data_IF_833240626889
#
_entry.id   IF_833240626889
#
_cell.length_a   1.000
_cell.length_b   1.000
_cell.length_c   1.000
_cell.angle_alpha   90.00
_cell.angle_beta   90.00
_cell.angle_gamma   90.00
#
_symmetry.space_group_name_H-M   'P 1'
#
loop_
_entity.id
_entity.type
_entity.pdbx_description
1 polymer ?
#
# COMPACT_ATOMS: atom_id res chain seq x y z
N UNK A 1 16.73 -5.52 -8.17
CA UNK A 1 15.79 -6.94 -9.18
C UNK A 1 14.35 -6.41 -9.31
N UNK A 2 13.98 -6.02 -10.84
CA UNK A 2 12.76 -5.35 -10.49
C UNK A 2 11.47 -6.61 -10.46
N UNK A 3 10.75 -6.08 -9.50
CA UNK A 3 9.16 -7.15 -9.05
C UNK A 3 8.78 -6.94 -10.34
N UNK A 4 8.09 -8.27 -10.53
CA UNK A 4 7.01 -8.53 -11.55
C UNK A 4 5.97 -8.90 -10.87
N UNK A 5 5.37 -7.84 -11.11
CA UNK A 5 3.65 -7.99 -10.47
C UNK A 5 2.50 -8.69 -11.20
N UNK A 6 1.83 -9.49 -10.97
CA UNK A 6 0.30 -9.65 -12.05
C UNK A 6 -0.11 -8.84 -12.67
N UNK A 7 -0.43 -7.66 -11.95
CA UNK A 7 -0.84 -6.50 -12.64
C UNK A 7 0.11 -5.16 -12.42
N UNK A 8 0.06 -4.55 -13.97
CA UNK A 8 1.24 -3.77 -14.13
C UNK A 8 0.58 -2.27 -12.99
N UNK A 9 1.68 -1.50 -12.92
CA UNK A 9 0.98 0.15 -11.76
C UNK A 9 -0.41 0.64 -12.26
N UNK A 10 -0.22 0.68 -13.77
CA UNK A 10 -1.84 2.09 -13.86
C UNK A 10 -2.63 1.37 -13.55
N UNK A 11 -2.90 -0.24 -14.41
CA UNK A 11 -3.82 -1.47 -14.21
C UNK A 11 -4.19 -1.90 -12.87
N UNK A 12 -3.45 -1.50 -11.60
CA UNK A 12 -3.51 -1.48 -10.34
C UNK A 12 -4.23 -0.26 -9.61
N UNK A 13 -3.82 0.72 -10.34
CA UNK A 13 -4.35 2.00 -9.80
C UNK A 13 -5.77 2.08 -10.50
N UNK A 14 -6.47 1.57 -11.31
CA UNK A 14 -7.01 1.91 -11.92
C UNK A 14 -8.22 0.92 -11.53
N UNK A 15 -7.77 -0.29 -10.72
CA UNK A 15 -8.92 -1.22 -10.04
C UNK A 15 -8.44 -0.79 -8.23
N UNK A 16 -7.92 0.25 -7.87
CA UNK A 16 -8.24 0.83 -6.53
C UNK A 16 -9.35 1.44 -6.63
N UNK A 17 -8.94 2.88 -7.66
CA UNK A 17 -9.75 4.02 -8.33
C UNK A 17 -11.54 3.67 -8.14
N UNK A 18 -11.49 2.40 -9.14
CA UNK A 18 -12.65 1.85 -9.17
C UNK A 18 -13.56 1.15 -8.21
N UNK A 19 -12.82 1.31 -6.87
CA UNK A 19 -13.71 1.20 -5.61
C UNK A 19 -13.73 2.03 -4.50
N UNK A 20 -13.36 3.38 -4.90
CA UNK A 20 -13.34 4.34 -3.78
C UNK A 20 -14.99 4.06 -3.36
N UNK A 21 -15.21 4.82 -2.02
CA UNK A 21 -16.07 4.77 -1.40
C UNK A 21 -16.81 3.34 -0.80
N UNK A 22 -16.11 2.35 -1.55
CA UNK A 22 -16.70 0.90 -1.07
C UNK A 22 -15.61 0.71 0.96
N UNK A 23 -16.62 0.21 1.80
CA UNK A 23 -15.98 0.56 3.17
C UNK A 23 -15.11 -1.25 3.65
N UNK A 24 -15.71 -1.96 2.26
CA UNK A 24 -15.24 -3.70 2.74
C UNK A 24 -13.79 -3.69 2.88
N UNK A 25 -13.13 -2.99 3.46
CA UNK A 25 -11.62 -3.15 3.58
C UNK A 25 -11.11 -2.53 4.10
N UNK A 26 -11.90 -2.16 4.82
CA UNK A 26 -11.49 -1.70 6.54
C UNK A 26 -11.06 -2.04 7.15
N UNK A 27 -9.59 -2.63 7.66
CA UNK A 27 -8.67 -2.96 8.26
C UNK A 27 -7.30 -3.68 7.59
N UNK A 28 -7.92 -3.92 5.82
CA UNK A 28 -7.42 -4.49 5.40
C UNK A 28 -6.68 -4.27 4.04
N UNK A 29 -5.58 -3.23 4.65
CA UNK A 29 -4.87 -2.42 3.83
C UNK A 29 -4.15 -2.92 3.34
N UNK A 30 -3.14 -3.74 3.49
CA UNK A 30 -2.05 -4.53 2.74
C UNK A 30 -2.75 -5.87 2.09
N UNK A 31 -3.92 -6.31 2.66
CA UNK A 31 -4.67 -7.62 1.41
C UNK A 31 -5.10 -6.74 0.09
N UNK A 32 -5.60 -5.71 0.20
CA UNK A 32 -6.39 -4.44 -0.51
C UNK A 32 -5.36 -4.24 -1.42
N UNK A 33 -4.07 -4.08 -1.09
CA UNK A 33 -2.55 -3.34 -1.92
C UNK A 33 -2.17 -4.77 -2.55
N UNK A 34 -2.38 -5.86 -2.15
CA UNK A 34 -2.08 -7.40 -2.81
C UNK A 34 -2.98 -7.08 -3.93
N UNK A 35 -4.24 -7.26 -3.44
CA UNK A 35 -5.24 -7.86 -4.59
C UNK A 35 -5.16 -6.67 -5.45
N UNK A 36 -4.82 -5.59 -5.32
CA UNK A 36 -5.24 -4.59 -6.37
C UNK A 36 -3.88 -4.94 -7.42
N UNK A 37 -2.32 -5.70 -7.17
CA UNK A 37 -1.55 -5.66 -8.08
C UNK A 37 -1.90 -7.43 -8.72
N UNK A 38 -3.07 -8.15 -7.92
CA UNK A 38 -3.25 -9.15 -8.81
C UNK A 38 -2.50 -10.59 -8.06
N UNK A 39 -2.48 -10.12 -6.57
CA UNK A 39 -2.84 -11.35 -6.06
C UNK A 39 -3.53 -11.51 -5.17
N UNK A 40 -3.97 -13.14 -5.37
CA UNK A 40 -4.94 -13.47 -5.05
C UNK A 40 -5.13 -14.39 -3.90
N UNK A 41 -4.33 -14.98 -3.35
CA UNK A 41 -4.12 -16.31 -2.14
C UNK A 41 -3.58 -15.12 -1.07
N UNK A 42 -3.81 -15.77 -0.24
CA UNK A 42 -2.73 -15.33 1.02
C UNK A 42 -1.58 -15.01 1.17
N UNK A 43 -0.89 -13.79 1.26
CA UNK A 43 0.69 -13.55 2.25
C UNK A 43 1.05 -14.83 3.09
N UNK A 44 2.23 -14.87 3.75
CA UNK A 44 2.59 -14.96 4.87
C UNK A 44 3.19 -13.79 5.59
N UNK A 45 2.45 -12.65 4.85
CA UNK A 45 2.32 -11.45 5.84
C UNK A 45 1.03 -11.43 6.48
N UNK A 46 0.57 -11.32 7.35
CA UNK A 46 -0.50 -11.25 8.36
C UNK A 46 -1.18 -9.99 8.62
N UNK A 47 0.06 -8.46 9.09
CA UNK A 47 -0.37 -7.43 8.93
C UNK A 47 0.69 -6.36 8.39
N UNK A 48 0.15 -5.83 7.72
CA UNK A 48 1.03 -4.61 7.63
C UNK A 48 2.36 -3.81 8.32
N UNK A 49 2.18 -4.29 9.55
CA UNK A 49 4.03 -3.70 10.71
C UNK A 49 4.77 -5.21 10.23
N UNK A 50 4.47 -6.44 10.25
CA UNK A 50 5.03 -7.55 9.91
C UNK A 50 6.24 -7.55 8.45
N UNK A 51 5.26 -7.02 7.51
CA UNK A 51 5.73 -6.46 5.71
C UNK A 51 6.36 -5.28 6.09
N UNK A 52 6.17 -4.36 7.13
CA UNK A 52 7.13 -3.48 6.80
C UNK A 52 8.30 -3.64 7.93
N UNK A 53 8.48 -4.76 8.77
CA UNK A 53 9.83 -4.96 9.56
C UNK A 53 10.73 -6.48 8.65
N UNK A 54 9.81 -6.69 7.65
CA UNK A 54 10.81 -7.41 6.41
C UNK A 54 10.56 -6.59 5.41
N UNK A 55 10.70 -5.74 4.96
CA UNK A 55 10.93 -4.68 3.92
C UNK A 55 11.92 -3.86 4.30
N UNK A 56 12.28 -3.77 5.72
CA UNK A 56 13.86 -2.76 6.39
C UNK A 56 14.43 -3.44 6.84
N UNK A 57 14.30 -4.89 6.97
CA UNK A 57 15.26 -5.78 7.25
C UNK A 57 15.94 -6.74 5.61
N UNK A 58 15.62 -6.37 4.86
CA UNK A 58 16.01 -6.44 3.57
C UNK A 58 16.43 -5.43 2.63
N UNK A 59 16.15 -4.18 3.51
CA UNK A 59 16.61 -2.96 2.76
C UNK A 59 16.35 -2.74 1.52
N UNK A 60 15.15 -2.64 1.91
CA UNK A 60 14.23 -2.27 0.26
C UNK A 60 12.80 -0.66 0.73
N UNK A 61 12.99 -0.17 2.24
CA UNK A 61 12.43 1.01 2.38
C UNK A 61 13.24 2.19 1.74
N UNK A 62 12.70 3.11 1.62
CA UNK A 62 12.79 4.09 0.67
C UNK A 62 12.29 5.24 1.55
N UNK A 63 13.11 6.85 2.14
CA UNK A 63 12.43 7.85 2.58
C UNK A 63 12.32 9.15 1.47
N UNK A 64 12.01 10.14 1.58
CA UNK A 64 11.25 11.15 0.68
C UNK A 64 10.17 11.21 -0.38
N UNK A 65 10.02 11.59 -1.32
CA UNK A 65 8.45 11.46 -2.39
C UNK A 65 8.53 10.47 -2.84
N UNK A 66 7.02 9.35 -2.28
CA UNK A 66 7.01 7.98 -3.41
C UNK A 66 6.57 8.32 -4.66
N UNK A 67 7.23 7.56 -5.32
CA UNK A 67 6.86 7.65 -7.23
C UNK A 67 5.54 7.30 -7.26
N UNK A 68 4.79 7.40 -8.33
CA UNK A 68 3.31 6.55 -8.36
C UNK A 68 3.68 5.59 -8.39
N UNK A 69 2.61 4.89 -7.86
CA UNK A 69 2.60 2.86 -8.08
C UNK A 69 3.38 2.27 -6.86
N UNK A 70 4.38 3.06 -6.08
CA UNK A 70 5.02 2.57 -4.69
C UNK A 70 3.93 2.40 -3.89
N UNK A 71 4.64 1.65 -3.10
CA UNK A 71 3.43 1.46 -1.63
C UNK A 71 3.83 2.55 -0.75
N UNK A 72 2.70 2.94 0.08
CA UNK A 72 3.50 3.92 1.43
C UNK A 72 2.94 3.28 2.84
N UNK A 73 3.93 3.19 3.53
CA UNK A 73 3.60 2.69 4.43
C UNK A 73 3.54 3.89 5.50
N UNK A 74 2.85 3.99 6.60
CA UNK A 74 2.90 5.15 7.15
C UNK A 74 1.80 4.86 8.75
N UNK A 75 2.33 5.05 9.84
CA UNK A 75 1.54 5.34 10.89
C UNK A 75 0.53 6.21 11.29
N UNK A 76 -0.72 5.17 11.27
CA UNK A 76 -2.24 5.98 11.25
C UNK A 76 -2.86 5.71 12.59
N UNK A 77 -2.98 6.27 13.50
CA UNK A 77 -3.34 6.32 15.04
C UNK A 77 -2.15 5.46 15.45
N UNK A 78 -3.08 3.84 16.08
CA UNK A 78 -2.23 3.34 16.61
C UNK A 78 -1.93 1.76 15.54
N UNK A 79 -1.95 1.77 14.39
CA UNK A 79 -0.89 1.05 13.45
C UNK A 79 -0.65 1.46 12.48
N UNK A 80 0.61 0.62 11.92
CA UNK A 80 1.10 1.04 10.55
C UNK A 80 -0.42 0.31 9.16
N UNK A 81 -0.57 1.21 7.94
CA UNK A 81 -1.13 1.25 7.01
C UNK A 81 -0.78 1.73 6.09
N UNK A 82 -0.99 0.39 4.86
CA UNK A 82 -0.37 0.32 3.11
C UNK A 82 -1.25 1.56 2.57
N UNK A 83 -1.06 2.20 1.62
CA UNK A 83 -1.52 2.98 0.43
C UNK A 83 -0.45 2.90 -0.80
N UNK A 84 -0.82 3.19 -2.08
CA UNK A 84 -0.23 3.14 -3.41
C UNK A 84 -0.42 4.45 -3.87
N UNK A 85 1.20 4.95 -3.98
CA UNK A 85 1.21 6.24 -4.13
C UNK A 85 0.59 6.93 -5.77
N UNK A 86 -0.13 7.91 -5.81
CA UNK A 86 -0.32 8.39 -6.83
C UNK A 86 0.91 9.33 -7.35
N UNK A 87 1.05 9.46 -6.56
CA UNK A 87 2.49 10.82 -6.52
C UNK A 87 1.78 12.10 -5.98
N UNK A 88 3.02 13.09 -5.92
CA UNK A 88 2.89 14.73 -5.35
C UNK A 88 2.24 14.29 -3.71
N UNK A 89 2.40 13.40 -2.68
CA UNK A 89 2.01 13.02 -1.80
C UNK A 89 0.51 12.99 -1.41
N UNK A 90 0.39 11.99 -2.14
CA UNK A 90 -1.40 11.76 -2.76
C UNK A 90 -1.16 10.02 -2.69
N UNK A 91 -1.94 9.37 -1.92
CA UNK A 91 -2.52 7.60 -2.11
C UNK A 91 -3.60 7.26 -2.10
N UNK A 92 -3.79 6.49 -2.87
CA UNK A 92 -5.44 5.61 -2.60
C UNK A 92 -4.89 4.10 -1.84
N UNK A 93 -6.23 3.96 -1.22
CA UNK A 93 -6.07 2.89 -0.13
C UNK A 93 -7.38 2.97 0.50
N UNK A 94 -7.45 2.20 1.19
CA UNK A 94 -8.34 1.63 2.66
C UNK A 94 -7.52 3.05 3.69
N UNK A 95 -8.63 4.08 3.74
CA UNK A 95 -8.28 4.94 4.64
C UNK A 95 -9.08 4.91 6.17
N UNK A 96 -7.89 5.50 6.96
CA UNK A 96 -8.18 5.69 8.32
C UNK A 96 -10.02 6.08 8.38
N UNK A 97 -10.70 6.71 7.69
CA UNK A 97 -12.24 6.58 7.42
C UNK A 97 -13.23 5.97 7.34
N UNK A 98 -12.51 4.61 7.53
CA UNK A 98 -13.25 3.40 6.77
C UNK A 98 -13.41 2.74 5.54
N UNK A 99 -13.21 4.09 4.23
CA UNK A 99 -13.50 3.41 3.19
C UNK A 99 -12.31 3.49 2.57
N UNK A 100 -12.32 3.38 1.23
CA UNK A 100 -11.69 3.47 -0.08
C UNK A 100 -11.36 4.89 -0.16
N UNK A 101 -10.21 5.53 -0.65
CA UNK A 101 -10.07 6.62 -0.57
C UNK A 101 -9.15 7.54 -1.18
N UNK A 102 -8.96 8.73 -1.96
CA UNK A 102 -7.96 9.21 -2.08
C UNK A 102 -7.28 10.08 -0.91
N UNK A 103 -6.33 9.75 0.16
CA UNK A 103 -5.63 10.84 1.08
C UNK A 103 -4.49 11.66 0.59
N UNK A 104 -4.47 12.48 1.12
CA UNK A 104 -2.97 13.30 1.33
C UNK A 104 -2.12 12.85 2.65
N UNK A 105 -1.14 12.96 2.29
CA UNK A 105 -0.06 12.00 2.93
C UNK A 105 0.03 12.45 4.34
N UNK A 106 0.54 14.00 3.80
CA UNK A 106 0.82 14.67 5.23
C UNK A 106 -0.13 15.20 6.31
N UNK A 107 -1.74 14.73 5.48
CA UNK A 107 -2.86 14.52 6.84
C UNK A 107 -2.91 13.52 7.59
N UNK A 108 -2.23 12.85 6.80
CA UNK A 108 -2.60 11.11 7.48
C UNK A 108 -1.17 10.78 7.93
N UNK A 109 -0.32 11.13 8.00
CA UNK A 109 0.74 10.90 8.99
C UNK A 109 1.95 12.12 8.68
N UNK A 110 2.93 12.26 9.58
CA UNK A 110 4.43 12.62 9.41
C UNK A 110 5.51 11.80 9.41
N UNK A 111 4.94 10.59 9.98
CA UNK A 111 5.88 9.35 9.85
C UNK A 111 5.43 8.20 8.62
N UNK A 112 6.25 8.14 7.89
CA UNK A 112 5.96 7.24 6.53
C UNK A 112 7.64 6.68 5.57
N UNK A 113 7.20 5.70 5.32
CA UNK A 113 8.81 5.04 4.20
C UNK A 113 7.71 5.00 2.73
N UNK A 114 8.36 4.43 1.93
CA UNK A 114 7.94 3.93 0.72
C UNK A 114 8.62 2.80 0.11
N UNK A 115 8.16 2.18 -0.48
CA UNK A 115 9.09 0.37 -1.34
C UNK A 115 8.04 0.37 -2.69
N UNK A 116 9.03 -0.30 -3.23
CA UNK A 116 8.37 -0.69 -4.45
C UNK A 116 7.56 -1.75 -4.18
N UNK A 117 6.20 -1.82 -5.40
CA UNK A 117 5.43 -3.13 -4.91
C UNK A 117 5.71 -4.49 -5.28
N UNK A 118 6.46 -4.75 -3.59
CA UNK A 118 7.30 -6.14 -3.47
C UNK A 118 6.33 -6.86 -2.59
N UNK A 119 5.90 -7.89 -3.08
CA UNK A 119 4.74 -9.36 -2.28
C UNK A 119 5.88 -10.46 -2.65
N UNK A 120 6.97 -10.49 -1.84
CA UNK A 120 7.55 -11.96 -1.98
C UNK A 120 6.86 -13.30 -1.50
N UNK A 121 5.93 -13.18 -1.24
CA UNK A 121 4.78 -14.49 -0.11
C UNK A 121 3.76 -13.93 -1.03
N UNK A 122 3.43 -13.64 -2.27
CA UNK A 122 2.33 -13.56 -3.21
C UNK A 122 2.37 -14.46 -4.46
N UNK A 123 1.06 -14.97 -4.89
CA UNK A 123 0.83 -16.24 -5.50
C UNK A 123 -0.44 -15.85 -6.31
#
# INVERSE_FOLDING_TARGET
MRVVNPRDTESALEWQLARIGSAAWQEWSLKFQRMAFGYANDSGWHDPADALQWLDHHALLHEGAAPRGALVWYQAADRVRVGCSLGSGRLVGPLPSGRIGIGVLDQLSTDYLWSDPHFPFGH
#
